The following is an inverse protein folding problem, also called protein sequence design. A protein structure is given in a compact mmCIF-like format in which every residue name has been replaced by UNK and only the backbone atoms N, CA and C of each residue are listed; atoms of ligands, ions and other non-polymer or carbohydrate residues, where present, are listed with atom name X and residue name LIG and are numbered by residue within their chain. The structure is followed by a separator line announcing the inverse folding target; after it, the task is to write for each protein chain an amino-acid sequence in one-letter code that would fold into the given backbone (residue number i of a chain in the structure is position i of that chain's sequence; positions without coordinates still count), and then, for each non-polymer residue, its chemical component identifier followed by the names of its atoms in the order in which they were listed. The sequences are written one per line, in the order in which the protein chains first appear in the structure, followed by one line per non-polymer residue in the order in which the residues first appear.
data_IF_889800888558
#
_entry.id   IF_889800888558
#
_cell.length_a   1.000
_cell.length_b   1.000
_cell.length_c   1.000
_cell.angle_alpha   90.00
_cell.angle_beta   90.00
_cell.angle_gamma   90.00
#
_symmetry.space_group_name_H-M   'P 1'
#
loop_
_entity.id
_entity.type
_entity.pdbx_description
1 polymer ?
#
# COMPACT_ATOMS: atom_id res chain seq x y z
N UNK A 1 -13.10 1.62 13.90
CA UNK A 1 -11.62 2.33 13.65
C UNK A 1 -10.77 1.02 13.27
N UNK A 2 -10.80 0.93 12.21
CA UNK A 2 -9.42 -0.27 11.70
C UNK A 2 -8.70 0.44 10.73
N UNK A 3 -7.48 0.29 11.71
CA UNK A 3 -6.13 0.43 10.89
C UNK A 3 -4.93 -0.56 10.86
N UNK A 4 -4.33 -0.67 10.17
CA UNK A 4 -3.53 -2.52 9.71
C UNK A 4 -2.36 -1.59 9.18
N UNK A 5 -1.00 -2.09 10.25
CA UNK A 5 0.68 -1.83 9.78
C UNK A 5 0.74 -3.20 9.20
N UNK A 6 1.25 -2.36 7.91
CA UNK A 6 1.58 -3.11 6.93
C UNK A 6 3.27 -2.75 6.71
N UNK A 7 4.27 -4.26 7.17
CA UNK A 7 5.31 -4.42 6.66
C UNK A 7 5.75 -4.97 5.59
N UNK A 8 6.53 -4.41 4.75
CA UNK A 8 7.09 -4.73 3.58
C UNK A 8 7.75 -4.21 2.76
N UNK A 9 7.66 -3.77 1.31
CA UNK A 9 8.53 -3.41 0.12
C UNK A 9 7.47 -2.79 -0.99
N UNK A 10 7.79 -1.15 -1.03
CA UNK A 10 7.07 -0.80 -1.95
C UNK A 10 6.97 -1.50 -3.55
N UNK A 11 6.02 -1.69 -4.14
CA UNK A 11 6.34 -1.67 -5.30
C UNK A 11 5.01 -1.06 -6.23
N UNK A 12 5.56 -0.87 -7.63
CA UNK A 12 4.81 0.34 -8.19
C UNK A 12 3.87 -0.66 -9.59
N UNK A 13 2.60 -1.02 -9.15
CA UNK A 13 1.97 -1.52 -9.95
C UNK A 13 0.82 -0.65 -10.82
N UNK A 14 0.94 -1.36 -12.22
CA UNK A 14 0.19 -0.65 -12.82
C UNK A 14 1.19 -0.03 -13.80
N UNK A 15 0.39 0.00 -15.36
CA UNK A 15 1.21 0.47 -16.40
C UNK A 15 1.32 1.83 -16.76
N UNK A 16 0.36 3.03 -16.26
CA UNK A 16 0.36 3.80 -16.55
C UNK A 16 -0.30 4.88 -15.09
N UNK A 17 0.71 5.76 -14.86
CA UNK A 17 0.66 6.31 -13.65
C UNK A 17 0.25 5.52 -12.26
N UNK A 18 0.62 4.72 -12.76
CA UNK A 18 1.08 4.02 -11.21
C UNK A 18 0.13 3.82 -10.08
N UNK A 19 -0.35 2.83 -9.53
CA UNK A 19 -0.72 2.60 -8.61
C UNK A 19 0.09 1.50 -7.89
N UNK A 20 0.38 2.34 -6.74
CA UNK A 20 1.50 2.10 -5.50
C UNK A 20 0.80 1.05 -4.70
N UNK A 21 1.44 -0.11 -4.44
CA UNK A 21 1.44 -1.08 -3.55
C UNK A 21 2.45 -1.47 -2.51
N UNK A 22 2.11 -2.19 -1.72
CA UNK A 22 3.37 -2.85 -0.65
C UNK A 22 3.02 -4.09 -0.61
N UNK A 23 3.97 -5.47 -0.65
CA UNK A 23 4.19 -6.05 -0.91
C UNK A 23 4.40 -6.79 0.75
N UNK A 24 3.75 -6.89 1.66
CA UNK A 24 3.87 -7.47 2.97
C UNK A 24 5.08 -8.80 3.25
N UNK A 25 5.43 -8.85 3.99
CA UNK A 25 6.91 -9.76 4.53
C UNK A 25 6.01 -11.15 4.48
N UNK A 26 4.04 -11.49 4.54
CA UNK A 26 3.61 -12.42 4.70
C UNK A 26 3.21 -12.98 3.18
N UNK A 27 3.54 -11.49 2.43
CA UNK A 27 3.71 -12.13 0.71
C UNK A 27 2.31 -11.67 0.59
N UNK A 28 1.53 -10.87 1.32
CA UNK A 28 0.35 -9.71 0.71
C UNK A 28 0.49 -8.77 0.08
N UNK A 29 0.23 -8.48 -1.21
CA UNK A 29 -0.33 -7.07 -1.78
C UNK A 29 -1.26 -6.38 -1.35
N UNK A 30 -1.17 -4.86 -0.85
CA UNK A 30 -1.67 -4.05 -0.55
C UNK A 30 -1.42 -2.64 -1.43
N UNK A 31 -2.89 -2.36 -1.95
CA UNK A 31 -2.94 -1.47 -2.78
C UNK A 31 -2.89 -0.03 -2.45
N UNK A 32 -1.84 1.17 -2.48
CA UNK A 32 -1.83 1.79 -1.46
C UNK A 32 -2.84 3.02 -2.39
N UNK A 33 -3.93 3.85 -1.14
CA UNK A 33 -4.72 4.91 -1.74
C UNK A 33 -3.71 6.53 -1.59
N UNK A 34 -4.32 7.38 -2.09
CA UNK A 34 -3.42 8.59 -1.62
C UNK A 34 -2.23 8.63 -0.60
N UNK A 35 -1.13 7.77 -1.43
CA UNK A 35 0.11 7.32 -0.98
C UNK A 35 0.51 8.84 -1.43
N UNK A 36 1.94 9.19 -0.73
CA UNK A 36 2.15 10.41 -0.70
C UNK A 36 3.59 9.89 -1.22
N UNK A 37 4.09 10.80 -2.08
CA UNK A 37 5.07 10.99 -2.80
C UNK A 37 6.47 10.23 -2.39
N UNK A 38 6.72 10.56 -1.53
CA UNK A 38 8.19 10.11 -0.47
C UNK A 38 7.62 8.74 -0.63
N UNK A 39 6.75 8.15 -0.49
CA UNK A 39 6.85 6.40 -0.78
C UNK A 39 6.68 6.12 -2.03
N UNK A 40 6.60 6.67 -2.99
CA UNK A 40 6.43 6.15 -4.58
C UNK A 40 7.95 5.73 -4.87
N UNK A 41 8.15 4.69 -4.22
CA UNK A 41 9.82 4.35 -4.54
C UNK A 41 9.67 2.85 -4.86
N UNK A 42 10.21 2.07 -6.10
CA UNK A 42 10.17 0.93 -5.88
C UNK A 42 11.57 0.41 -5.08
N UNK A 43 11.04 -0.81 -4.31
CA UNK A 43 12.05 -1.47 -3.37
C UNK A 43 11.98 -0.49 -2.06
N UNK A 44 11.27 0.37 -1.87
CA UNK A 44 11.62 1.08 -0.35
C UNK A 44 10.45 -0.08 0.83
N UNK A 45 11.42 -0.39 1.52
CA UNK A 45 11.05 -1.10 2.66
C UNK A 45 10.49 -0.19 3.46
N UNK A 46 9.22 -0.57 4.10
CA UNK A 46 8.33 0.71 4.83
C UNK A 46 7.79 -0.25 5.41
N UNK A 47 7.38 0.62 6.61
CA UNK A 47 5.92 0.34 7.61
C UNK A 47 4.55 1.34 7.03
N UNK A 48 3.82 0.85 6.82
CA UNK A 48 2.91 1.59 6.21
C UNK A 48 1.27 1.41 7.34
N UNK A 49 0.61 2.45 7.75
CA UNK A 49 -0.33 2.43 8.34
C UNK A 49 -1.54 2.81 7.36
N UNK A 50 -2.33 1.81 7.23
CA UNK A 50 -3.24 1.50 6.31
C UNK A 50 -4.91 1.82 6.70
N UNK A 51 -5.61 2.28 6.35
CA UNK A 51 -7.04 2.20 6.72
C UNK A 51 -7.57 1.02 6.03
N UNK A 52 -8.47 -0.04 5.73
CA UNK A 52 -9.07 -0.99 5.29
C UNK A 52 -10.24 -0.52 5.56
N UNK A 53 -10.98 -0.14 5.92
CA UNK A 53 -12.38 0.26 5.65
C UNK A 53 -12.84 1.21 4.46
N UNK A 54 -11.67 1.49 3.80
CA UNK A 54 -12.14 2.52 2.48
C UNK A 54 -12.06 1.44 1.74
N UNK A 55 -11.44 0.17 1.71
CA UNK A 55 -11.06 -0.45 0.50
C UNK A 55 -12.71 -1.85 0.06
N UNK A 56 -13.74 -1.07 0.40
CA UNK A 56 -14.86 -1.48 0.20
C UNK A 56 -14.61 -2.18 -1.54
N UNK A 57 -14.46 -1.38 -2.06
CA UNK A 57 -14.37 -1.24 -4.04
C UNK A 57 -13.04 -2.11 -4.32
N UNK A 58 -12.81 -2.96 -4.44
CA UNK A 58 -11.60 -3.79 -4.86
C UNK A 58 -11.80 -3.57 -5.92
N UNK A 59 -10.98 -2.93 -7.12
CA UNK A 59 -11.72 -2.75 -8.34
C UNK A 59 -10.06 -3.76 -8.87
N UNK A 60 -9.18 -3.76 -8.09
CA UNK A 60 -7.52 -4.38 -8.39
C UNK A 60 -7.55 -5.83 -8.44
N UNK A 61 -6.66 -5.89 -9.26
CA UNK A 61 -6.14 -7.02 -9.25
C UNK A 61 -5.72 -7.33 -7.87
N UNK A 62 -5.76 -6.12 -6.73
CA UNK A 62 -4.77 -7.13 -5.73
C UNK A 62 -5.71 -7.09 -4.79
N UNK A 63 -5.92 -8.42 -3.74
CA UNK A 63 -6.87 -8.85 -2.40
C UNK A 63 -7.37 -7.88 -2.02
N UNK A 64 -6.31 -6.66 -1.76
CA UNK A 64 -6.50 -5.53 -0.71
C UNK A 64 -6.07 -4.50 -1.30
N UNK A 65 -6.99 -3.84 -0.52
CA UNK A 65 -6.39 -2.05 -0.38
C UNK A 65 -6.76 -1.19 0.34
N UNK A 66 -5.95 -0.29 0.63
CA UNK A 66 -6.13 0.69 2.06
C UNK A 66 -6.12 2.06 1.53
N UNK A 67 -5.91 3.48 2.60
CA UNK A 67 -5.89 4.67 2.60
C UNK A 67 -4.67 4.38 3.04
N UNK A 68 -3.65 5.56 3.04
CA UNK A 68 -2.49 5.53 3.60
C UNK A 68 -2.89 6.86 4.80
N UNK A 69 -2.38 6.20 5.73
CA UNK A 69 -2.73 7.31 7.19
C UNK A 69 -1.20 7.89 7.58
N UNK A 70 -0.22 6.99 7.32
CA UNK A 70 1.02 7.66 7.95
C UNK A 70 1.85 5.97 7.54
N UNK A 71 3.22 6.33 7.38
CA UNK A 71 4.38 5.44 7.52
C UNK A 71 5.59 5.74 7.79
N UNK A 72 6.85 5.15 8.07
CA UNK A 72 7.90 5.41 8.15
C UNK A 72 9.05 4.16 7.68
N UNK A 73 9.97 4.70 7.11
CA UNK A 73 11.06 3.99 6.30
C UNK A 73 11.96 3.14 7.34
N UNK A 74 11.92 1.93 6.49
CA UNK A 74 12.70 1.20 7.97
C UNK A 74 14.03 1.19 7.05
#
# INVERSE_FOLDING_TARGET
MSSTKVTGVMRKVGIEGGLWAVISDAGESWELLDAPESLKQNGLRVEVEVDAKVADVTIGIMGRSGKVLGYHEL
#
